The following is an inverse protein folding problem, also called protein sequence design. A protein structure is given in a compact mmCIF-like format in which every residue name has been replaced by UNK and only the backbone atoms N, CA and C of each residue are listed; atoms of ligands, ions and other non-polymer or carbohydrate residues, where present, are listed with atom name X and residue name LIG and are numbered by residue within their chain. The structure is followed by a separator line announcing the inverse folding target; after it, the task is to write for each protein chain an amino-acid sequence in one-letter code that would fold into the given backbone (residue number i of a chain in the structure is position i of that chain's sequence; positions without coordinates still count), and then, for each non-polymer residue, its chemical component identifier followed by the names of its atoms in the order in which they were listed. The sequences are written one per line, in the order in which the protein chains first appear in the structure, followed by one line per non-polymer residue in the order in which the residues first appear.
data_IF_049296366251
#
_entry.id   IF_049296366251
#
_cell.length_a   1.000
_cell.length_b   1.000
_cell.length_c   1.000
_cell.angle_alpha   90.00
_cell.angle_beta   90.00
_cell.angle_gamma   90.00
#
_symmetry.space_group_name_H-M   'P 1'
#
loop_
_entity.id
_entity.type
_entity.pdbx_description
1 polymer ?
#
# COMPACT_ATOMS: atom_id res chain seq x y z
N UNK A 1 2.21 -8.96 -37.03
CA UNK A 1 2.01 -7.77 -35.96
C UNK A 1 0.64 -8.45 -34.82
N UNK A 2 1.08 -7.88 -33.30
CA UNK A 2 0.19 -8.65 -32.57
C UNK A 2 -0.44 -7.24 -32.69
N UNK A 3 -2.16 -7.74 -31.99
CA UNK A 3 -3.37 -6.43 -32.13
C UNK A 3 -3.92 -6.90 -30.96
N UNK A 4 -3.77 -5.81 -30.25
CA UNK A 4 -5.14 -5.99 -28.93
C UNK A 4 -6.33 -5.71 -29.36
N UNK A 5 -7.74 -6.76 -28.58
CA UNK A 5 -8.94 -6.04 -28.87
C UNK A 5 -9.53 -5.94 -27.51
N UNK A 6 -10.29 -4.69 -27.45
CA UNK A 6 -10.82 -4.53 -26.23
C UNK A 6 -11.93 -4.06 -26.38
N UNK A 7 -13.00 -4.51 -24.91
CA UNK A 7 -14.21 -3.78 -25.24
C UNK A 7 -14.47 -2.12 -25.32
N UNK A 8 -15.03 -1.59 -26.03
CA UNK A 8 -15.19 -0.38 -26.03
C UNK A 8 -16.54 0.39 -24.94
N UNK A 9 -16.10 0.94 -24.01
CA UNK A 9 -16.96 1.53 -23.35
C UNK A 9 -16.88 3.08 -23.58
N UNK A 10 -18.28 3.27 -23.95
CA UNK A 10 -18.78 5.07 -24.11
C UNK A 10 -18.62 5.83 -23.00
N UNK A 11 -17.72 6.58 -22.72
CA UNK A 11 -17.75 7.32 -21.65
C UNK A 11 -17.56 9.22 -22.53
N UNK A 12 -17.20 9.48 -21.72
CA UNK A 12 -17.19 11.31 -22.16
C UNK A 12 -15.41 11.73 -21.23
N UNK A 13 -14.89 10.92 -20.85
CA UNK A 13 -13.74 10.64 -20.53
C UNK A 13 -13.49 10.00 -19.43
N UNK A 14 -11.97 9.87 -19.37
CA UNK A 14 -11.34 9.12 -18.37
C UNK A 14 -10.65 9.73 -17.45
N UNK A 15 -10.59 9.10 -16.43
CA UNK A 15 -10.09 9.48 -14.84
C UNK A 15 -8.54 9.43 -14.71
N UNK A 16 -7.76 10.83 -14.29
CA UNK A 16 -6.37 9.93 -13.77
C UNK A 16 -6.55 9.76 -12.29
N UNK A 17 -5.69 9.22 -11.18
CA UNK A 17 -5.53 9.80 -9.96
C UNK A 17 -3.80 9.58 -9.39
N UNK A 18 -3.02 11.04 -9.44
CA UNK A 18 -2.13 10.63 -9.17
C UNK A 18 -1.75 10.33 -7.53
N UNK A 19 -0.91 9.08 -7.17
CA UNK A 19 -0.68 8.82 -5.91
C UNK A 19 0.60 8.55 -5.03
N UNK A 20 1.06 8.33 -3.97
CA UNK A 20 1.81 8.47 -3.57
C UNK A 20 1.92 8.20 -2.09
N UNK A 21 2.40 6.65 -2.42
CA UNK A 21 2.51 5.53 -1.62
C UNK A 21 1.07 5.15 -0.85
N UNK A 22 0.31 5.72 0.07
CA UNK A 22 -1.34 5.63 0.38
C UNK A 22 -2.19 6.76 0.15
N UNK A 23 -1.54 8.23 -0.29
CA UNK A 23 -1.99 9.20 -0.45
C UNK A 23 -2.27 9.46 -1.75
N UNK A 24 -3.29 10.06 -1.78
CA UNK A 24 -4.05 10.56 -3.38
C UNK A 24 -3.49 12.12 -2.99
N UNK A 25 -2.73 12.48 -4.05
CA UNK A 25 -1.79 13.61 -4.28
C UNK A 25 -3.12 14.58 -5.27
N UNK A 26 -3.33 13.89 -6.27
CA UNK A 26 -3.92 14.82 -7.46
C UNK A 26 -4.94 13.98 -7.90
N UNK A 27 -6.03 14.61 -8.45
CA UNK A 27 -7.15 14.33 -9.39
C UNK A 27 -7.14 14.97 -10.91
N UNK A 28 -7.80 14.64 -11.96
CA UNK A 28 -8.37 15.13 -13.08
C UNK A 28 -8.82 13.83 -13.95
N UNK A 29 -10.10 14.92 -14.68
CA UNK A 29 -10.87 14.43 -15.48
C UNK A 29 -10.16 14.61 -17.08
N UNK A 30 -10.17 13.87 -17.95
CA UNK A 30 -9.28 14.21 -19.15
C UNK A 30 -10.75 13.95 -20.16
N UNK A 31 -11.62 14.82 -20.79
CA UNK A 31 -12.58 14.94 -22.04
C UNK A 31 -12.15 14.36 -23.44
N UNK A 32 -13.33 13.91 -23.63
CA UNK A 32 -12.88 13.11 -24.98
C UNK A 32 -12.73 14.36 -25.98
N UNK A 33 -12.04 14.31 -26.81
CA UNK A 33 -12.13 15.46 -28.25
C UNK A 33 -12.75 14.81 -29.24
N UNK A 34 -13.93 15.74 -29.67
CA UNK A 34 -14.90 14.94 -30.89
C UNK A 34 -14.07 14.45 -31.97
N UNK A 35 -14.73 13.27 -32.18
CA UNK A 35 -13.68 12.19 -33.20
C UNK A 35 -12.70 11.69 -32.85
N UNK A 36 -12.26 11.58 -31.58
CA UNK A 36 -11.24 10.22 -31.34
C UNK A 36 -12.48 10.06 -30.19
N UNK A 37 -11.41 8.56 -30.14
CA UNK A 37 -12.19 7.86 -28.92
C UNK A 37 -11.19 7.78 -27.60
N UNK A 38 -9.97 8.50 -27.55
CA UNK A 38 -8.27 8.62 -26.95
C UNK A 38 -8.81 10.32 -26.23
N UNK A 39 -8.93 9.70 -24.95
CA UNK A 39 -8.59 10.90 -24.01
C UNK A 39 -7.33 11.50 -23.68
N UNK A 40 -6.39 12.02 -24.74
CA UNK A 40 -5.10 12.34 -24.28
C UNK A 40 -4.62 13.71 -24.14
N UNK A 41 -4.16 14.52 -22.80
CA UNK A 41 -4.17 15.85 -22.79
C UNK A 41 -3.36 16.15 -23.68
N UNK A 42 -2.30 15.52 -23.87
CA UNK A 42 -1.22 15.84 -25.28
C UNK A 42 -1.30 16.51 -26.37
N UNK A 43 -2.95 15.82 -26.63
CA UNK A 43 -3.60 15.94 -27.81
C UNK A 43 -4.82 17.18 -27.77
N UNK A 44 -4.99 17.84 -26.98
CA UNK A 44 -5.54 19.52 -26.53
C UNK A 44 -6.90 18.96 -25.78
N UNK A 45 -7.13 17.57 -24.85
CA UNK A 45 -8.14 17.60 -24.08
C UNK A 45 -8.39 18.29 -23.28
N UNK A 46 -9.21 19.04 -22.73
CA UNK A 46 -9.88 19.94 -21.64
C UNK A 46 -9.58 18.71 -20.42
N UNK A 47 -8.99 19.56 -19.59
CA UNK A 47 -8.96 18.67 -18.06
C UNK A 47 -9.54 19.37 -16.92
N UNK A 48 -10.60 19.10 -16.03
CA UNK A 48 -10.73 19.18 -14.89
C UNK A 48 -11.04 18.21 -13.81
N UNK A 49 -11.00 19.17 -12.58
CA UNK A 49 -10.30 18.61 -11.47
C UNK A 49 -11.96 16.98 -11.05
N UNK A 50 -11.45 16.04 -10.56
CA UNK A 50 -12.34 15.25 -10.33
C UNK A 50 -12.83 14.98 -8.95
N UNK A 51 -13.98 14.73 -8.52
CA UNK A 51 -13.64 13.74 -6.92
C UNK A 51 -14.32 12.72 -6.57
N UNK A 52 -13.30 11.77 -6.12
CA UNK A 52 -12.90 10.28 -6.27
C UNK A 52 -14.23 10.07 -5.11
N UNK A 53 -15.14 9.00 -5.46
CA UNK A 53 -16.08 8.26 -4.50
C UNK A 53 -14.83 7.37 -3.91
N UNK A 54 -15.79 7.02 -2.40
CA UNK A 54 -15.21 6.41 -1.79
C UNK A 54 -14.15 4.81 -2.01
N UNK A 55 -15.65 4.28 -3.02
CA UNK A 55 -14.89 2.78 -3.86
C UNK A 55 -13.99 3.07 -4.97
N UNK A 56 -13.87 4.44 -5.54
CA UNK A 56 -12.56 4.75 -6.27
C UNK A 56 -11.54 4.79 -5.71
N UNK A 57 -11.22 5.97 -4.92
CA UNK A 57 -10.29 5.93 -3.88
C UNK A 57 -9.89 4.32 -3.50
N UNK A 58 -10.51 3.39 -3.22
CA UNK A 58 -10.36 2.54 -2.17
C UNK A 58 -9.33 1.82 -3.25
N UNK A 59 -10.04 1.52 -4.89
CA UNK A 59 -10.05 0.70 -5.88
C UNK A 59 -8.43 1.29 -6.80
N UNK A 60 -8.60 2.46 -6.24
CA UNK A 60 -6.96 3.39 -6.74
C UNK A 60 -5.77 2.77 -6.00
N UNK A 61 -6.02 2.61 -4.74
CA UNK A 61 -4.99 2.66 -3.38
C UNK A 61 -4.79 0.70 -4.00
N UNK A 62 -5.84 0.24 -3.96
CA UNK A 62 -5.52 -1.19 -4.71
C UNK A 62 -4.90 -1.44 -5.88
N UNK A 63 -4.82 -0.88 -6.97
CA UNK A 63 -4.41 -0.87 -8.33
C UNK A 63 -3.17 -0.44 -8.14
N UNK A 64 -2.56 0.46 -7.37
CA UNK A 64 -1.62 1.09 -7.12
C UNK A 64 -0.56 -0.05 -6.53
N UNK A 65 -1.08 -0.94 -5.29
CA UNK A 65 -0.26 -1.49 -4.31
C UNK A 65 -0.14 -3.11 -4.86
N UNK A 66 -1.08 -2.99 -6.06
CA UNK A 66 -0.78 -4.83 -6.91
C UNK A 66 0.62 -4.37 -8.03
N UNK A 67 1.18 -3.37 -8.19
CA UNK A 67 2.44 -3.02 -9.05
C UNK A 67 3.64 -2.83 -8.07
N UNK A 68 3.31 -2.57 -6.66
CA UNK A 68 4.18 -1.95 -5.88
C UNK A 68 4.69 -1.09 -6.02
N UNK A 69 3.69 0.17 -6.74
CA UNK A 69 3.74 1.46 -7.16
C UNK A 69 3.65 2.33 -5.84
N UNK A 70 5.04 3.13 -5.63
CA UNK A 70 5.14 3.92 -4.96
C UNK A 70 4.81 5.33 -4.91
N UNK A 71 5.29 5.56 -6.10
CA UNK A 71 4.56 7.22 -6.95
C UNK A 71 3.93 6.40 -8.56
N UNK A 72 2.50 6.36 -8.48
CA UNK A 72 2.42 6.21 -9.68
C UNK A 72 1.00 7.22 -10.17
N UNK A 73 0.28 6.83 -11.39
CA UNK A 73 -1.00 7.57 -11.83
C UNK A 73 -1.55 6.19 -12.25
N UNK A 74 -3.12 6.33 -11.83
CA UNK A 74 -4.00 4.98 -12.20
C UNK A 74 -4.59 5.67 -12.62
N UNK A 75 -5.55 5.34 -14.10
CA UNK A 75 -5.93 5.76 -15.15
C UNK A 75 -7.28 4.63 -15.27
N UNK A 76 -8.79 5.44 -15.42
CA UNK A 76 -10.14 4.59 -15.35
C UNK A 76 -11.13 5.33 -15.43
N UNK A 77 -12.00 4.38 -16.27
CA UNK A 77 -13.24 4.97 -17.29
C UNK A 77 -14.27 4.88 -16.05
N UNK A 78 -14.90 5.98 -15.53
CA UNK A 78 -15.96 5.94 -14.06
C UNK A 78 -17.26 5.29 -15.56
N UNK A 79 -17.32 4.06 -15.29
CA UNK A 79 -19.02 3.63 -15.55
C UNK A 79 -19.52 3.13 -14.49
N UNK A 80 -21.29 3.03 -14.41
CA UNK A 80 -22.13 2.48 -14.16
C UNK A 80 -21.74 2.09 -12.62
N UNK A 81 -20.53 3.41 -12.03
CA UNK A 81 -20.73 3.59 -10.45
C UNK A 81 -19.40 3.00 -10.27
N UNK A 82 -18.35 2.65 -10.96
CA UNK A 82 -17.46 1.51 -10.97
C UNK A 82 -16.30 2.23 -11.59
N UNK A 83 -14.47 2.04 -11.47
CA UNK A 83 -13.50 2.88 -12.16
C UNK A 83 -13.68 1.37 -13.17
N UNK A 84 -13.51 1.25 -14.10
CA UNK A 84 -13.04 0.53 -15.19
C UNK A 84 -11.42 0.48 -15.86
N UNK A 85 -10.52 -0.09 -15.12
CA UNK A 85 -8.92 0.73 -15.01
C UNK A 85 -7.97 0.44 -16.67
N UNK A 86 -7.66 1.30 -16.77
CA UNK A 86 -6.99 1.60 -18.48
C UNK A 86 -5.73 1.07 -18.06
N UNK A 87 -4.89 1.56 -16.72
CA UNK A 87 -3.58 1.26 -16.86
C UNK A 87 -3.19 2.06 -15.75
N UNK A 88 -1.92 1.22 -14.96
CA UNK A 88 -0.98 2.21 -13.60
C UNK A 88 0.17 2.24 -14.19
N UNK A 89 0.65 3.99 -14.30
CA UNK A 89 1.36 4.41 -14.48
C UNK A 89 2.46 4.62 -13.91
N UNK A 90 3.84 4.24 -13.87
CA UNK A 90 5.22 4.53 -12.87
C UNK A 90 5.59 5.71 -13.34
N UNK A 91 5.22 6.64 -14.19
CA UNK A 91 6.00 7.78 -14.60
C UNK A 91 5.23 8.76 -14.99
N UNK A 92 4.08 8.80 -14.53
CA UNK A 92 3.09 10.18 -15.21
C UNK A 92 3.52 11.81 -15.13
N UNK A 93 2.32 11.86 -16.05
CA UNK A 93 3.10 13.38 -16.31
C UNK A 93 2.20 14.40 -15.77
N UNK A 94 2.75 15.15 -15.01
CA UNK A 94 1.60 15.77 -14.18
C UNK A 94 0.94 17.11 -13.98
N UNK A 95 1.13 17.99 -15.37
CA UNK A 95 0.97 19.19 -15.74
C UNK A 95 -0.42 19.03 -16.12
N UNK A 96 -1.04 17.93 -17.13
CA UNK A 96 -2.82 18.53 -16.68
C UNK A 96 -3.26 18.43 -15.36
N UNK A 97 -2.90 17.14 -14.79
CA UNK A 97 -3.60 17.25 -13.30
C UNK A 97 -3.34 19.11 -12.46
N UNK A 98 -1.76 19.48 -12.27
CA UNK A 98 -1.95 20.68 -12.00
C UNK A 98 -2.57 21.96 -12.91
N UNK A 99 -2.94 21.98 -13.99
CA UNK A 99 -3.74 22.62 -14.80
C UNK A 99 -4.83 22.48 -14.26
N UNK A 100 -5.90 21.07 -14.53
CA UNK A 100 -7.40 21.07 -13.43
C UNK A 100 -7.18 21.24 -12.24
N UNK A 101 -6.29 21.53 -11.15
CA UNK A 101 -5.92 22.01 -9.90
C UNK A 101 -5.59 22.86 -9.48
N UNK A 102 -5.80 24.20 -9.54
CA UNK A 102 -4.99 25.36 -9.46
C UNK A 102 -4.24 25.34 -7.99
N UNK A 103 -2.97 25.63 -7.77
CA UNK A 103 -2.30 26.32 -6.77
C UNK A 103 -1.89 24.67 -6.55
N UNK A 104 -2.24 23.35 -6.82
CA UNK A 104 -1.39 22.10 -6.75
C UNK A 104 -0.20 22.14 -7.57
N UNK A 105 0.96 21.90 -6.79
CA UNK A 105 2.31 21.13 -7.30
C UNK A 105 2.66 20.10 -6.73
N UNK A 106 2.56 19.00 -7.94
CA UNK A 106 2.94 17.33 -7.46
C UNK A 106 4.03 17.16 -7.17
N UNK A 107 4.96 17.81 -7.83
CA UNK A 107 6.21 17.90 -6.96
C UNK A 107 7.01 17.86 -5.75
N UNK A 108 5.84 19.41 -5.44
CA UNK A 108 6.30 19.68 -4.43
C UNK A 108 5.17 18.48 -2.98
N UNK A 109 4.22 18.35 -3.51
CA UNK A 109 3.54 16.91 -2.58
C UNK A 109 4.10 16.33 -2.49
N UNK A 110 4.60 15.55 -3.36
CA UNK A 110 5.49 14.18 -3.19
C UNK A 110 7.00 14.25 -2.77
N UNK A 111 7.61 15.45 -2.63
CA UNK A 111 8.75 15.95 -1.62
C UNK A 111 8.29 15.81 -0.05
N UNK A 112 7.13 16.37 -0.09
CA UNK A 112 6.85 16.22 1.13
C UNK A 112 6.02 15.45 2.00
N UNK A 113 5.54 14.82 1.19
CA UNK A 113 5.17 12.85 1.52
C UNK A 113 6.38 12.24 2.03
N UNK A 114 7.26 12.19 1.28
CA UNK A 114 8.66 11.51 1.05
C UNK A 114 9.57 12.06 2.23
N UNK A 115 9.36 13.26 2.52
CA UNK A 115 10.34 14.11 3.76
C UNK A 115 10.25 13.30 5.00
N UNK A 116 9.16 12.81 5.23
CA UNK A 116 9.30 11.68 6.32
C UNK A 116 9.54 10.45 5.77
N UNK A 117 10.42 9.86 6.27
CA UNK A 117 11.39 8.46 6.21
C UNK A 117 10.15 7.40 6.23
N UNK A 118 9.13 6.93 6.86
CA UNK A 118 7.74 6.48 7.00
C UNK A 118 7.68 6.14 5.59
N UNK A 119 6.91 6.77 4.99
CA UNK A 119 6.21 7.31 3.94
C UNK A 119 7.15 6.89 2.49
N UNK A 120 8.92 6.13 3.07
CA UNK A 120 9.60 5.65 1.59
C UNK A 120 9.22 4.63 1.86
N UNK A 121 9.15 4.17 0.49
CA UNK A 121 9.33 2.96 0.01
C UNK A 121 10.48 1.91 1.02
N UNK A 122 9.66 0.87 1.75
CA UNK A 122 10.48 -0.37 2.52
C UNK A 122 11.05 -1.66 1.66
N UNK A 123 11.70 -1.78 1.15
CA UNK A 123 12.21 -3.21 0.65
C UNK A 123 11.25 -4.47 1.37
N UNK A 124 10.60 -5.09 0.79
CA UNK A 124 9.87 -6.27 1.73
C UNK A 124 11.07 -7.17 2.19
N UNK A 125 11.14 -7.39 3.17
CA UNK A 125 11.87 -8.33 3.76
C UNK A 125 11.28 -9.77 3.16
N UNK A 126 11.98 -10.92 2.34
CA UNK A 126 11.60 -11.75 1.96
C UNK A 126 12.37 -12.65 2.93
N UNK A 127 11.22 -13.79 3.50
CA UNK A 127 11.66 -14.62 4.66
C UNK A 127 11.08 -16.22 4.22
N UNK A 128 11.61 -17.54 4.68
CA UNK A 128 10.77 -18.12 4.52
C UNK A 128 9.60 -18.39 5.75
N UNK A 129 9.37 -19.95 5.55
CA UNK A 129 8.14 -20.12 6.93
C UNK A 129 8.94 -20.27 8.18
N UNK A 130 10.23 -20.88 8.25
CA UNK A 130 11.16 -20.99 9.35
C UNK A 130 12.11 -20.34 8.63
N UNK A 131 12.92 -19.48 9.89
CA UNK A 131 14.03 -18.89 9.75
C UNK A 131 15.14 -18.70 10.51
N UNK A 132 16.48 -18.40 10.96
CA UNK A 132 16.85 -18.14 12.03
C UNK A 132 16.95 -16.16 12.22
N UNK A 133 16.73 -16.00 13.04
CA UNK A 133 16.76 -14.64 13.28
C UNK A 133 17.38 -13.97 14.64
N UNK A 134 17.50 -13.13 14.38
CA UNK A 134 18.70 -12.37 15.64
C UNK A 134 17.63 -11.98 16.18
N UNK A 135 17.03 -12.41 17.73
CA UNK A 135 16.28 -11.37 18.26
C UNK A 135 16.54 -10.71 19.79
N UNK A 136 16.99 -9.41 19.50
CA UNK A 136 17.29 -8.91 20.61
C UNK A 136 16.73 -9.04 22.05
N UNK A 137 16.63 -8.93 23.01
CA UNK A 137 18.28 -9.42 23.38
C UNK A 137 18.43 -10.90 23.60
N UNK A 138 17.76 -11.55 23.27
CA UNK A 138 17.59 -13.36 23.28
C UNK A 138 18.80 -14.13 22.54
N UNK A 139 18.67 -13.58 21.13
CA UNK A 139 19.88 -13.83 20.02
C UNK A 139 19.34 -14.39 19.03
N UNK A 140 19.94 -15.62 18.70
CA UNK A 140 19.31 -16.44 17.03
C UNK A 140 18.42 -17.26 17.68
N UNK A 141 17.48 -16.97 17.15
CA UNK A 141 16.55 -18.09 17.30
C UNK A 141 15.47 -18.64 16.01
N UNK A 142 15.38 -19.80 15.99
CA UNK A 142 14.42 -20.44 15.19
C UNK A 142 13.16 -19.59 14.99
N UNK A 143 12.56 -19.02 14.02
CA UNK A 143 11.48 -18.11 13.73
C UNK A 143 10.67 -18.83 13.08
N UNK A 144 9.35 -19.04 13.39
CA UNK A 144 8.28 -19.83 12.58
C UNK A 144 6.97 -17.67 11.83
N UNK A 145 7.55 -17.58 10.74
CA UNK A 145 6.63 -16.94 10.52
C UNK A 145 5.31 -17.15 9.97
N UNK A 146 4.30 -16.48 10.69
CA UNK A 146 2.54 -16.78 10.76
C UNK A 146 2.28 -15.74 10.26
N UNK A 147 1.70 -15.52 9.50
CA UNK A 147 0.99 -14.14 8.80
C UNK A 147 -0.92 -14.31 8.89
N UNK A 148 -0.92 -15.24 9.94
CA UNK A 148 -2.15 -15.60 10.56
C UNK A 148 -2.37 -14.30 11.84
N UNK A 149 -1.31 -14.56 12.55
CA UNK A 149 -1.59 -13.79 14.01
C UNK A 149 -0.93 -12.35 13.51
N UNK A 150 -2.06 -11.39 13.89
CA UNK A 150 -1.97 -10.14 13.38
C UNK A 150 -1.48 -9.27 14.66
N UNK A 151 -1.87 -9.73 15.99
CA UNK A 151 -1.58 -9.55 17.48
C UNK A 151 -0.87 -9.15 18.29
N UNK A 152 0.07 -10.45 18.26
CA UNK A 152 1.08 -10.80 18.99
C UNK A 152 2.75 -11.68 18.50
N UNK A 153 3.76 -11.46 18.54
CA UNK A 153 5.07 -12.13 18.57
C UNK A 153 4.73 -13.27 19.58
N UNK A 154 5.03 -14.44 19.39
CA UNK A 154 4.85 -15.62 20.70
C UNK A 154 6.26 -16.02 20.56
N UNK A 155 7.31 -16.27 21.79
CA UNK A 155 8.42 -16.80 22.00
C UNK A 155 8.17 -17.95 22.74
N UNK A 156 8.40 -19.29 22.28
CA UNK A 156 8.67 -20.96 22.99
C UNK A 156 9.84 -20.12 24.45
N UNK A 157 8.93 -20.30 25.56
CA UNK A 157 9.87 -20.33 26.17
C UNK A 157 9.73 -21.61 27.64
N UNK A 158 10.62 -22.02 28.13
CA UNK A 158 10.42 -23.24 29.60
C UNK A 158 10.85 -21.99 30.76
N UNK A 159 10.49 -22.93 32.01
CA UNK A 159 10.57 -22.79 33.43
C UNK A 159 10.26 -20.99 33.75
N UNK A 160 8.76 -21.43 33.25
CA UNK A 160 8.15 -19.60 33.79
C UNK A 160 8.17 -19.55 35.14
N UNK A 161 8.30 -18.45 36.11
CA UNK A 161 8.25 -17.85 37.32
C UNK A 161 7.92 -16.49 37.10
N UNK A 162 6.85 -15.98 37.73
CA UNK A 162 6.49 -14.95 37.84
C UNK A 162 6.78 -14.40 39.46
N UNK A 163 6.96 -13.00 39.69
CA UNK A 163 7.49 -12.67 40.58
C UNK A 163 6.98 -11.02 40.92
N UNK A 164 5.83 -10.36 41.51
CA UNK A 164 5.40 -9.29 40.91
C UNK A 164 5.26 -8.76 39.83
N UNK A 165 5.88 -7.38 38.88
CA UNK A 165 5.60 -7.09 37.62
C UNK A 165 6.57 -8.00 36.92
N UNK A 166 7.02 -8.57 37.19
CA UNK A 166 8.27 -9.58 36.10
C UNK A 166 8.33 -11.09 35.92
N UNK A 167 8.53 -11.19 34.89
CA UNK A 167 8.60 -12.47 34.91
C UNK A 167 10.34 -12.90 34.13
N UNK A 168 10.75 -14.56 34.80
CA UNK A 168 11.85 -15.34 34.16
C UNK A 168 11.35 -16.47 33.67
N UNK A 169 12.27 -16.48 32.48
CA UNK A 169 11.85 -17.59 31.46
C UNK A 169 13.14 -17.74 30.74
N UNK A 170 13.08 -19.29 30.30
CA UNK A 170 14.20 -19.75 29.57
C UNK A 170 13.89 -19.81 28.16
N UNK A 171 14.98 -19.47 27.32
CA UNK A 171 14.36 -19.49 26.00
C UNK A 171 15.03 -21.24 25.67
N UNK A 172 14.35 -20.89 24.08
CA UNK A 172 15.00 -22.17 23.65
C UNK A 172 16.83 -23.20 23.49
N UNK A 173 17.19 -21.63 23.31
CA UNK A 173 18.68 -21.37 23.49
C UNK A 173 19.54 -21.74 24.88
N UNK A 174 18.28 -22.05 25.88
CA UNK A 174 18.84 -22.36 27.53
C UNK A 174 19.50 -21.25 28.56
N UNK A 175 19.28 -20.10 27.81
CA UNK A 175 19.62 -19.01 28.39
C UNK A 175 18.12 -18.38 29.05
N UNK A 176 18.49 -18.13 30.48
CA UNK A 176 17.36 -17.54 31.36
C UNK A 176 17.28 -15.76 31.13
N UNK A 177 15.86 -15.41 30.96
CA UNK A 177 16.06 -14.17 31.08
C UNK A 177 14.82 -13.28 31.61
N UNK A 178 15.15 -12.46 32.16
CA UNK A 178 14.17 -11.62 33.21
C UNK A 178 13.44 -10.50 32.31
N UNK A 179 12.16 -10.09 31.96
CA UNK A 179 11.30 -9.03 31.79
C UNK A 179 10.15 -8.77 32.22
N UNK A 180 9.90 -7.48 32.03
CA UNK A 180 8.90 -6.82 33.10
C UNK A 180 7.29 -7.61 32.14
N UNK A 181 6.27 -7.69 33.33
CA UNK A 181 5.39 -8.57 33.00
C UNK A 181 4.17 -7.47 32.91
N UNK A 182 3.49 -7.08 31.72
CA UNK A 182 2.59 -6.18 31.73
C UNK A 182 1.05 -6.99 31.98
N UNK A 183 0.97 -8.05 31.21
CA UNK A 183 -0.25 -8.71 31.34
C UNK A 183 -0.15 -10.03 31.25
N UNK A 184 -1.29 -10.82 32.22
CA UNK A 184 -1.70 -12.25 31.84
C UNK A 184 -2.84 -12.46 31.36
N UNK A 185 -2.74 -13.39 30.15
CA UNK A 185 -4.01 -13.72 29.96
C UNK A 185 -3.85 -15.16 29.03
N UNK A 186 -5.23 -16.12 29.18
CA UNK A 186 -5.28 -17.67 28.72
C UNK A 186 -5.20 -17.73 27.36
N UNK A 187 -4.40 -17.92 26.15
CA UNK A 187 -4.57 -17.95 24.85
C UNK A 187 -5.51 -19.62 24.69
N UNK A 188 -6.17 -19.38 24.15
CA UNK A 188 -7.50 -20.10 23.82
C UNK A 188 -6.51 -20.93 22.73
N UNK A 189 -6.34 -22.42 23.18
CA UNK A 189 -5.36 -23.23 22.17
C UNK A 189 -6.60 -23.84 21.21
N UNK A 190 -6.75 -22.91 19.86
CA UNK A 190 -7.55 -23.58 18.94
C UNK A 190 -6.62 -24.94 18.97
N UNK A 191 -7.36 -26.67 19.41
CA UNK A 191 -6.99 -27.56 18.81
C UNK A 191 -7.17 -27.48 17.06
N UNK A 192 -6.51 -28.03 16.47
CA UNK A 192 -6.89 -28.58 15.06
C UNK A 192 -6.22 -29.77 15.25
#
# INVERSE_FOLDING_TARGET
TDVLIQEYIKTDGDVRVVIAGSDIIGTMKREVVEGDFRSNYTQGAGVKSYELSDEEIRQCLIAAKAVDGDFVAVDFIPYKGKPYFLEVNSSPGTDGIEEANSGLNIAKEVLEHYRDTKNRYQVPIRCGYHEMVDIKPFGEIETKFDTGNSAYSVLHATDLKTSGNKITFTTVGGKTHTAKLEKEYKARTGGG
#
